data_IF_364948581443
#
_entry.id   IF_364948581443
#
_cell.length_a   1.000
_cell.length_b   1.000
_cell.length_c   1.000
_cell.angle_alpha   90.00
_cell.angle_beta   90.00
_cell.angle_gamma   90.00
#
_symmetry.space_group_name_H-M   'P 1'
#
loop_
_entity.id
_entity.type
_entity.pdbx_description
1 polymer ?
#
# COMPACT_ATOMS: atom_id res chain seq x y z
N UNK A 1 7.13 -12.64 0.50
CA UNK A 1 6.68 -12.15 0.54
C UNK A 1 5.81 -11.65 -0.60
N UNK A 2 4.26 -11.29 0.25
CA UNK A 2 3.58 -10.71 -0.55
C UNK A 2 2.99 -9.75 -0.66
N UNK A 3 2.63 -8.89 -2.32
CA UNK A 3 2.16 -7.81 -2.53
C UNK A 3 0.67 -8.26 -2.71
N UNK A 4 -0.40 -7.25 -1.98
CA UNK A 4 -1.50 -6.97 -2.37
C UNK A 4 -1.66 -5.68 -3.04
N UNK A 5 -2.47 -5.80 -4.11
CA UNK A 5 -3.04 -3.88 -4.73
C UNK A 5 -4.56 -4.03 -3.51
N UNK A 6 -4.35 -2.69 -2.67
CA UNK A 6 -5.47 -2.73 -2.29
C UNK A 6 -6.70 -2.11 -2.41
N UNK A 7 -6.47 -1.81 -4.00
CA UNK A 7 -7.36 -0.58 -4.54
C UNK A 7 -7.56 0.76 -3.52
N UNK A 8 -8.39 1.63 -4.07
CA UNK A 8 -8.81 2.67 -3.67
C UNK A 8 -9.95 3.36 -4.33
N UNK A 9 -10.77 4.62 -4.31
CA UNK A 9 -11.47 5.37 -4.75
C UNK A 9 -12.32 4.94 -6.16
N UNK A 10 -11.07 4.47 -7.20
CA UNK A 10 -12.27 3.82 -7.89
C UNK A 10 -12.44 2.68 -8.53
N UNK A 11 -12.08 2.09 -7.56
CA UNK A 11 -13.24 0.40 -7.14
C UNK A 11 -14.91 0.44 -6.78
N UNK A 12 -15.40 0.37 -7.98
CA UNK A 12 -16.80 0.69 -7.89
C UNK A 12 -17.21 -0.74 -7.03
N UNK A 13 -18.43 -0.59 -6.26
CA UNK A 13 -18.55 -1.84 -5.20
C UNK A 13 -19.74 -2.25 -5.23
N UNK A 14 -20.44 -3.59 -5.62
CA UNK A 14 -21.53 -4.10 -5.98
C UNK A 14 -22.68 -3.58 -5.67
N UNK A 15 -22.28 -3.75 -4.02
CA UNK A 15 -23.68 -3.27 -3.47
C UNK A 15 -23.94 -1.53 -3.34
N UNK A 16 -23.50 -0.40 -4.09
CA UNK A 16 -23.30 0.71 -3.96
C UNK A 16 -23.19 1.32 -2.24
N UNK A 17 -23.19 0.95 -1.06
CA UNK A 17 -23.27 0.70 0.11
C UNK A 17 -21.86 1.25 1.09
N UNK A 18 -20.80 0.99 0.10
CA UNK A 18 -19.58 1.28 0.48
C UNK A 18 -18.72 1.63 -0.57
N UNK A 19 -17.93 2.77 -0.02
CA UNK A 19 -16.91 3.31 -0.72
C UNK A 19 -15.65 2.50 -1.05
N UNK A 20 -15.30 2.46 -2.55
CA UNK A 20 -13.44 1.67 -2.22
C UNK A 20 -12.54 1.92 -1.66
N UNK A 21 -12.85 3.50 -1.20
CA UNK A 21 -11.50 4.17 -0.17
C UNK A 21 -11.91 2.92 0.69
N UNK A 22 -13.19 3.60 1.65
CA UNK A 22 -13.14 2.85 2.85
C UNK A 22 -12.71 1.16 2.77
N UNK A 23 -12.92 0.25 1.77
CA UNK A 23 -12.56 -0.75 1.78
C UNK A 23 -11.12 -1.09 1.88
N UNK A 24 -10.50 0.19 1.01
CA UNK A 24 -9.19 -0.14 0.76
C UNK A 24 -8.24 0.02 2.65
N UNK A 25 -9.06 1.69 3.26
CA UNK A 25 -8.33 1.54 4.94
C UNK A 25 -8.85 0.20 5.49
N UNK A 26 -10.04 -0.41 5.33
CA UNK A 26 -10.43 -1.62 6.48
C UNK A 26 -9.53 -2.99 5.62
N UNK A 27 -9.02 -2.99 4.70
CA UNK A 27 -8.46 -3.69 4.26
C UNK A 27 -7.11 -3.92 4.55
N UNK A 28 -6.20 -2.37 5.17
CA UNK A 28 -4.82 -2.24 5.34
C UNK A 28 -4.68 -2.39 6.85
N UNK A 29 -5.94 -1.67 7.27
CA UNK A 29 -6.17 -2.32 8.93
C UNK A 29 -6.01 -3.78 9.26
N UNK A 30 -7.02 -4.60 8.65
CA UNK A 30 -6.59 -5.66 8.85
C UNK A 30 -5.35 -6.68 8.94
N UNK A 31 -4.62 -6.45 7.56
CA UNK A 31 -3.37 -6.64 6.99
C UNK A 31 -2.61 -6.11 8.45
N UNK A 32 -2.48 -5.40 8.68
CA UNK A 32 -1.73 -4.51 9.86
C UNK A 32 -1.33 -5.28 11.01
N UNK A 33 -3.08 -5.80 11.57
CA UNK A 33 -3.22 -6.40 12.33
C UNK A 33 -2.50 -7.81 12.84
N UNK A 34 -2.62 -8.64 11.23
CA UNK A 34 -2.13 -9.95 11.10
C UNK A 34 -0.43 -9.70 10.78
N UNK A 35 0.04 -9.12 10.65
CA UNK A 35 1.33 -8.99 9.92
C UNK A 35 2.49 -7.97 10.75
N UNK A 36 1.73 -7.22 11.21
CA UNK A 36 2.51 -6.50 12.58
C UNK A 36 3.60 -7.15 13.34
N UNK A 37 2.88 -8.61 13.86
CA UNK A 37 3.84 -9.77 14.21
C UNK A 37 4.95 -10.29 13.66
N UNK A 38 4.80 -10.11 12.74
CA UNK A 38 6.06 -10.65 11.48
C UNK A 38 6.90 -9.97 10.93
N UNK A 39 6.69 -8.81 10.85
CA UNK A 39 7.73 -7.92 10.42
C UNK A 39 6.54 -6.69 9.80
N UNK A 40 6.69 -5.98 9.89
CA UNK A 40 5.62 -4.39 9.45
C UNK A 40 5.45 -4.24 8.15
N UNK A 41 3.59 -3.90 8.21
CA UNK A 41 3.62 -4.06 6.78
C UNK A 41 3.75 -2.61 5.88
N UNK A 42 4.26 -2.72 4.98
CA UNK A 42 4.42 -1.29 3.76
C UNK A 42 3.52 -1.33 2.84
N UNK A 43 3.95 0.07 2.48
CA UNK A 43 2.76 0.52 1.40
C UNK A 43 3.04 1.62 0.70
N UNK A 44 2.73 1.51 -0.29
CA UNK A 44 3.20 2.38 -1.82
C UNK A 44 1.93 3.15 -2.25
N UNK A 45 2.01 4.22 -1.99
CA UNK A 45 0.87 5.13 -2.37
C UNK A 45 1.07 5.34 -4.29
N UNK A 46 0.44 5.00 -4.81
CA UNK A 46 0.17 5.37 -6.07
C UNK A 46 -0.38 6.59 -6.52
N UNK A 47 -1.07 7.34 -5.86
CA UNK A 47 -1.83 8.38 -5.80
C UNK A 47 -0.88 9.39 -6.33
N UNK A 48 -0.63 10.19 -7.69
CA UNK A 48 -0.51 11.21 -7.89
C UNK A 48 -1.85 11.35 -8.68
N UNK A 49 -2.04 12.20 -7.94
CA UNK A 49 -3.37 13.86 -8.29
C UNK A 49 -4.40 13.36 -7.38
N UNK A 50 -5.46 12.83 -8.55
CA UNK A 50 -7.22 12.63 -8.16
C UNK A 50 -6.90 11.01 -7.36
N UNK A 51 -5.99 10.01 -7.73
CA UNK A 51 -5.89 8.83 -7.55
C UNK A 51 -5.44 8.51 -5.87
N UNK A 52 -6.30 7.32 -5.38
CA UNK A 52 -5.50 7.13 -3.82
C UNK A 52 -5.28 5.43 -3.73
N UNK A 53 -4.74 5.02 -5.40
CA UNK A 53 -4.85 3.47 -4.86
C UNK A 53 -3.42 3.31 -4.23
N UNK A 54 -3.61 2.33 -3.43
CA UNK A 54 -2.44 1.69 -2.85
C UNK A 54 -1.91 -0.09 -3.16
N UNK A 55 -0.27 0.09 -2.93
CA UNK A 55 -0.08 -1.38 -3.47
C UNK A 55 1.00 -2.03 -1.23
N UNK A 56 0.05 -2.75 -0.52
CA UNK A 56 0.52 -3.26 0.70
C UNK A 56 1.46 -4.27 0.23
N UNK A 57 2.79 -4.14 1.20
CA UNK A 57 3.80 -5.33 0.85
C UNK A 57 4.10 -5.81 2.71
N UNK A 58 3.93 -7.06 2.21
CA UNK A 58 4.12 -7.93 3.81
C UNK A 58 5.38 -8.36 4.04
N UNK A 59 5.74 -8.34 5.17
CA UNK A 59 7.02 -8.56 6.27
C UNK A 59 8.01 -7.74 5.40
N UNK A 60 9.30 -7.98 5.71
CA UNK A 60 10.10 -6.95 5.88
C UNK A 60 10.24 -6.72 4.41
N UNK A 61 10.95 -5.74 4.07
CA UNK A 61 10.84 -5.46 2.15
C UNK A 61 12.47 -5.70 2.20
N UNK A 62 13.33 -6.02 1.23
CA UNK A 62 14.21 -6.39 0.62
C UNK A 62 15.32 -4.56 0.95
N UNK A 63 16.48 -4.83 0.77
CA UNK A 63 17.59 -3.75 1.03
C UNK A 63 17.31 -3.11 -0.11
N UNK A 64 17.17 -1.45 -0.44
CA UNK A 64 16.79 -0.66 -1.07
C UNK A 64 18.04 -0.69 -2.65
N UNK A 65 18.98 -1.07 -2.37
CA UNK A 65 19.81 -0.82 -3.46
C UNK A 65 20.42 -2.00 -4.03
N UNK A 66 19.86 -3.26 -3.54
CA UNK A 66 19.86 -4.51 -3.73
C UNK A 66 18.73 -4.71 -4.76
N UNK A 67 17.65 -3.63 -4.67
CA UNK A 67 15.83 -3.91 -5.11
C UNK A 67 16.12 -2.86 -6.25
N UNK A 68 16.93 -1.94 -6.17
CA UNK A 68 17.13 -1.01 -7.37
C UNK A 68 18.15 -1.88 -8.22
N UNK A 69 18.99 -2.53 -7.84
CA UNK A 69 20.03 -2.81 -8.94
C UNK A 69 19.33 -3.72 -9.55
N UNK A 70 18.05 -4.42 -9.43
CA UNK A 70 17.29 -5.38 -10.20
C UNK A 70 16.00 -4.77 -11.15
N UNK A 71 15.92 -3.31 -10.70
CA UNK A 71 14.95 -2.92 -11.55
C UNK A 71 15.18 -1.95 -12.49
N UNK A 72 14.49 -1.60 -13.96
CA UNK A 72 14.76 -0.63 -14.88
C UNK A 72 14.77 0.53 -14.33
N UNK A 73 15.57 1.48 -15.01
CA UNK A 73 15.95 2.82 -14.70
C UNK A 73 14.63 3.66 -13.94
N UNK A 74 13.48 3.27 -14.72
CA UNK A 74 11.97 4.03 -14.34
C UNK A 74 11.34 3.72 -13.25
N UNK A 75 11.40 2.06 -13.02
CA UNK A 75 11.19 2.10 -11.63
C UNK A 75 11.72 2.08 -10.23
N UNK A 76 13.23 2.02 -10.31
CA UNK A 76 13.60 2.76 -9.22
C UNK A 76 13.28 3.67 -8.62
N UNK A 77 12.90 4.50 -8.43
CA UNK A 77 11.99 5.78 -7.53
C UNK A 77 10.76 5.37 -6.88
N UNK A 78 9.97 4.01 -7.37
CA UNK A 78 9.16 3.87 -6.50
C UNK A 78 9.53 2.32 -5.37
N UNK A 79 11.00 2.39 -5.29
CA UNK A 79 11.99 1.88 -4.21
C UNK A 79 11.91 2.60 -3.03
N UNK A 80 11.86 3.54 -2.98
CA UNK A 80 12.40 4.82 -1.91
C UNK A 80 10.65 5.25 -1.14
N UNK A 81 9.74 5.27 -2.63
CA UNK A 81 8.25 5.65 -1.88
C UNK A 81 7.38 5.17 -0.70
N UNK A 82 7.87 3.45 -0.60
CA UNK A 82 7.44 2.54 0.00
C UNK A 82 7.65 2.83 1.77
N UNK A 83 6.27 3.12 2.40
CA UNK A 83 6.72 3.95 3.65
C UNK A 83 6.05 2.60 4.77
N UNK A 84 6.22 2.49 6.12
CA UNK A 84 5.66 1.80 6.77
C UNK A 84 4.44 1.98 7.39
N UNK A 85 3.46 1.25 7.18
CA UNK A 85 2.17 1.66 7.81
C UNK A 85 2.10 1.74 8.87
N UNK A 86 1.21 3.05 9.38
CA UNK A 86 1.24 3.68 10.69
C UNK A 86 -0.30 3.87 10.37
N UNK A 87 -0.89 3.57 11.86
CA UNK A 87 -2.21 3.98 12.17
C UNK A 87 -2.79 5.38 11.35
N UNK A 88 -2.13 6.29 11.66
CA UNK A 88 -1.56 7.61 11.29
C UNK A 88 -2.38 7.66 9.63
N UNK A 89 -1.85 7.04 8.24
CA UNK A 89 -2.11 6.65 7.75
C UNK A 89 -3.25 6.82 6.60
N UNK A 90 -4.44 6.55 7.57
CA UNK A 90 -5.82 6.85 7.02
C UNK A 90 -5.93 8.68 6.69
N UNK A 91 -5.58 9.49 7.43
CA UNK A 91 -5.79 11.05 7.32
C UNK A 91 -5.23 11.45 6.09
N UNK A 92 -4.13 11.32 5.44
CA UNK A 92 -3.73 11.58 4.16
C UNK A 92 -4.12 10.84 3.03
N UNK A 93 -5.12 10.15 2.95
CA UNK A 93 -5.49 9.74 1.43
C UNK A 93 -6.93 10.58 1.67
N UNK A 94 -7.42 11.44 3.13
CA UNK A 94 -9.01 12.20 2.96
C UNK A 94 -8.24 13.46 2.20
#
# INVERSE_FOLDING_TARGET
>A
MIMVNCGGSCVEFEDGKRDGKLVMEETLRAMSEVFVGDGRLWVLDLGLKEEDSCVALTRRRPDSDEWKGKMVKGLRGFVDMWRAYQVAWIARCS
#
